data_IF_601745140865
#
_entry.id   IF_601745140865
#
_cell.length_a   1.000
_cell.length_b   1.000
_cell.length_c   1.000
_cell.angle_alpha   90.00
_cell.angle_beta   90.00
_cell.angle_gamma   90.00
#
_symmetry.space_group_name_H-M   'P 1'
#
loop_
_entity.id
_entity.type
_entity.pdbx_description
1 polymer ?
#
# COMPACT_ATOMS: atom_id res chain seq x y z
N UNK A 1 9.70 19.88 -15.71
CA UNK A 1 10.09 18.88 -15.44
C UNK A 1 10.21 17.86 -14.80
N UNK A 2 9.60 16.90 -14.37
CA UNK A 2 10.41 15.75 -13.43
C UNK A 2 10.42 14.64 -14.13
N UNK A 3 11.91 13.97 -14.04
CA UNK A 3 11.62 12.78 -14.41
C UNK A 3 11.84 11.63 -13.16
N UNK A 4 11.60 10.75 -13.75
CA UNK A 4 11.46 9.08 -13.11
C UNK A 4 13.20 9.01 -12.27
N UNK A 5 13.48 8.56 -11.34
CA UNK A 5 14.32 8.51 -10.32
C UNK A 5 15.18 7.18 -11.07
N UNK A 6 14.11 6.25 -12.06
CA UNK A 6 14.27 5.07 -11.40
C UNK A 6 14.51 4.63 -13.28
N UNK A 7 14.20 4.94 -14.58
CA UNK A 7 14.11 4.98 -15.47
C UNK A 7 13.90 6.30 -16.36
N UNK A 8 14.34 7.19 -15.94
CA UNK A 8 14.88 8.54 -16.56
C UNK A 8 13.67 9.60 -17.37
N UNK A 9 12.31 8.07 -17.79
CA UNK A 9 11.23 9.20 -18.61
C UNK A 9 10.55 10.09 -17.78
N UNK A 10 10.28 11.34 -18.56
CA UNK A 10 9.48 11.90 -17.99
C UNK A 10 8.22 12.25 -17.26
N UNK A 11 8.20 12.67 -16.21
CA UNK A 11 6.58 12.52 -15.74
C UNK A 11 5.82 13.76 -15.85
N UNK A 12 4.79 13.26 -15.91
CA UNK A 12 3.80 14.22 -15.45
C UNK A 12 3.12 15.04 -14.38
N UNK A 13 3.26 16.53 -13.92
CA UNK A 13 3.51 16.95 -12.77
C UNK A 13 3.08 16.94 -12.06
N UNK A 14 2.05 16.11 -12.16
CA UNK A 14 1.02 15.67 -10.82
C UNK A 14 0.93 14.20 -10.85
N UNK A 15 2.08 13.22 -11.53
CA UNK A 15 1.86 11.73 -11.64
C UNK A 15 2.41 11.23 -10.34
N UNK A 16 1.86 10.23 -9.49
CA UNK A 16 2.24 9.97 -8.17
C UNK A 16 3.19 8.34 -8.75
N UNK A 17 3.20 8.05 -9.75
CA UNK A 17 4.00 6.86 -10.28
C UNK A 17 4.26 7.21 -11.89
N UNK A 18 5.25 6.42 -11.89
CA UNK A 18 5.84 6.69 -13.39
C UNK A 18 5.01 5.54 -14.39
N UNK A 19 3.79 6.26 -15.60
CA UNK A 19 3.36 5.24 -16.25
C UNK A 19 4.01 4.20 -16.93
N UNK A 20 5.69 4.82 -17.38
CA UNK A 20 6.10 4.18 -18.16
C UNK A 20 7.06 2.33 -17.33
N UNK A 21 7.37 2.86 -15.85
CA UNK A 21 7.85 1.67 -15.20
C UNK A 21 7.49 1.25 -14.26
N UNK A 22 5.83 1.96 -13.89
CA UNK A 22 5.07 1.41 -13.39
C UNK A 22 5.59 1.92 -11.73
N UNK A 23 6.74 2.49 -10.90
CA UNK A 23 7.48 2.88 -9.87
C UNK A 23 6.66 4.01 -9.37
N UNK A 24 6.56 4.05 -8.55
CA UNK A 24 6.26 5.14 -7.16
C UNK A 24 7.39 6.13 -7.00
N UNK A 25 6.93 7.45 -7.52
CA UNK A 25 8.26 8.55 -7.22
C UNK A 25 7.59 8.65 -5.85
N UNK A 26 8.60 8.72 -5.24
CA UNK A 26 7.90 8.97 -3.34
C UNK A 26 8.44 10.65 -3.37
N UNK A 27 9.12 11.57 -4.48
CA UNK A 27 9.45 12.56 -4.30
C UNK A 27 8.76 14.17 -4.17
N UNK A 28 7.13 13.61 -4.30
CA UNK A 28 6.08 14.73 -4.10
C UNK A 28 5.40 14.48 -2.69
N UNK A 29 6.00 14.03 -1.69
CA UNK A 29 5.21 13.82 -0.32
C UNK A 29 4.83 15.29 0.32
N UNK A 30 4.98 16.11 0.18
CA UNK A 30 4.99 17.33 1.37
C UNK A 30 3.80 18.60 1.10
N UNK A 31 3.44 18.42 -0.13
CA UNK A 31 2.23 19.28 -0.42
C UNK A 31 0.98 18.81 -0.37
N UNK A 32 0.26 18.95 0.48
CA UNK A 32 -1.57 18.50 0.52
C UNK A 32 -1.59 18.02 2.00
N UNK A 33 -1.18 18.44 3.41
CA UNK A 33 -1.42 18.10 4.50
C UNK A 33 -1.05 19.20 5.87
N UNK A 34 -1.61 20.17 5.57
CA UNK A 34 -2.14 21.25 6.47
C UNK A 34 -2.88 22.15 6.08
N UNK A 35 -4.13 21.62 6.76
CA UNK A 35 -5.65 22.57 6.38
C UNK A 35 -6.47 21.70 7.77
N UNK A 36 -6.18 21.34 8.61
CA UNK A 36 -7.33 21.84 10.11
C UNK A 36 -8.96 21.59 10.15
N UNK A 37 -9.31 20.48 10.92
CA UNK A 37 -10.26 20.85 12.29
C UNK A 37 -10.77 19.25 12.10
N UNK A 38 -10.45 18.80 13.50
CA UNK A 38 -11.53 17.69 14.02
C UNK A 38 -11.10 16.47 14.10
N UNK A 39 -10.98 16.09 15.60
CA UNK A 39 -10.80 14.68 15.89
C UNK A 39 -11.62 13.83 15.63
N UNK A 40 -11.81 13.07 14.85
CA UNK A 40 -12.60 12.01 14.58
C UNK A 40 -12.44 10.65 13.68
N UNK A 41 -11.89 9.44 14.84
CA UNK A 41 -12.22 8.16 14.85
C UNK A 41 -11.72 7.95 12.98
N UNK A 42 -10.82 7.50 12.71
CA UNK A 42 -9.95 6.15 11.75
C UNK A 42 -9.52 5.51 12.52
N UNK A 43 -9.97 4.33 13.60
CA UNK A 43 -9.49 3.91 13.72
C UNK A 43 -9.81 3.06 12.43
N UNK A 44 -9.21 2.25 11.89
CA UNK A 44 -8.72 1.64 10.93
C UNK A 44 -8.14 0.50 11.08
N UNK A 45 -8.97 -0.40 12.27
CA UNK A 45 -8.42 -1.72 12.95
C UNK A 45 -7.40 -2.48 12.00
N UNK A 46 -6.14 -2.24 12.20
CA UNK A 46 -5.38 -3.03 11.31
C UNK A 46 -5.62 -3.94 12.09
N UNK A 47 -6.46 -5.60 10.99
CA UNK A 47 -6.66 -6.72 11.47
C UNK A 47 -5.21 -7.15 11.20
N UNK A 48 -4.72 -7.60 12.59
CA UNK A 48 -4.14 -9.07 12.86
C UNK A 48 -4.34 -10.06 12.19
N UNK A 49 -4.23 -10.27 10.58
CA UNK A 49 -4.43 -11.06 10.13
C UNK A 49 -3.66 -12.13 10.70
N UNK A 50 -4.11 -13.57 10.90
CA UNK A 50 -3.23 -14.91 10.93
C UNK A 50 -2.89 -15.41 10.05
N UNK A 51 -1.56 -15.44 10.11
CA UNK A 51 -0.60 -16.00 8.81
C UNK A 51 -1.18 -17.57 8.89
N UNK A 52 -1.41 -18.41 7.98
CA UNK A 52 -0.79 -20.09 7.98
C UNK A 52 0.43 -20.61 7.82
N UNK A 53 0.56 -21.14 9.28
CA UNK A 53 1.71 -21.68 9.78
C UNK A 53 2.32 -22.79 8.52
N UNK A 54 1.69 -23.52 7.87
CA UNK A 54 2.28 -23.77 6.75
C UNK A 54 2.54 -23.03 5.52
N UNK A 55 2.19 -22.12 5.20
CA UNK A 55 1.61 -21.43 3.69
C UNK A 55 2.39 -20.14 3.95
N UNK A 56 2.08 -19.58 5.48
CA UNK A 56 2.68 -18.29 5.57
C UNK A 56 1.54 -16.92 4.80
N UNK A 57 0.15 -17.52 3.95
CA UNK A 57 -0.81 -16.76 3.46
C UNK A 57 -1.60 -16.09 4.36
N UNK A 58 -1.99 -14.94 4.76
CA UNK A 58 -3.00 -14.02 5.16
C UNK A 58 -4.27 -14.91 4.99
N UNK A 59 -4.85 -15.62 6.58
CA UNK A 59 -6.11 -16.73 6.13
C UNK A 59 -6.58 -15.36 7.02
N UNK A 60 -8.36 -14.88 6.12
CA UNK A 60 -9.19 -14.21 6.31
C UNK A 60 -10.40 -14.97 7.01
N UNK A 61 -10.10 -16.58 7.80
CA UNK A 61 -11.50 -17.74 7.66
C UNK A 61 -10.70 -18.73 8.59
N UNK A 62 -11.78 -20.09 8.50
CA UNK A 62 -11.73 -20.59 9.73
C UNK A 62 -10.17 -21.77 8.28
N UNK A 63 -10.34 -21.60 7.56
CA UNK A 63 -8.86 -22.68 6.58
C UNK A 63 -8.58 -22.00 5.82
N UNK A 64 -7.03 -21.46 5.46
CA UNK A 64 -6.25 -21.36 4.81
C UNK A 64 -6.67 -21.71 3.53
N UNK A 65 -7.10 -20.52 2.22
CA UNK A 65 -7.45 -20.47 0.78
C UNK A 65 -6.53 -21.02 -0.36
N UNK A 66 -5.42 -20.64 0.67
CA UNK A 66 -4.06 -21.38 -0.43
C UNK A 66 -3.58 -23.07 -0.28
N UNK A 67 -3.48 -23.45 0.98
CA UNK A 67 -3.34 -25.19 1.35
C UNK A 67 -4.20 -25.82 2.20
N UNK A 68 -5.81 -25.01 2.39
CA UNK A 68 -6.76 -25.78 2.64
C UNK A 68 -6.48 -25.96 4.32
N UNK A 69 -5.02 -25.67 4.66
CA UNK A 69 -4.85 -26.14 6.15
C UNK A 69 -5.93 -25.76 7.30
N UNK A 70 -6.52 -26.17 8.69
CA UNK A 70 -7.16 -25.28 9.43
C UNK A 70 -6.86 -24.49 10.01
N UNK A 71 -6.93 -23.50 10.26
CA UNK A 71 -6.29 -22.57 11.21
C UNK A 71 -6.59 -23.03 12.91
N UNK A 72 -5.77 -23.03 13.70
CA UNK A 72 -5.78 -23.61 14.87
C UNK A 72 -6.15 -22.95 15.96
#
# INVERSE_FOLDING_TARGET
MTFCSYCGHELEAYSNYCSECGKQDKSKKEILHDFNIGQQSVEKMFEKGNRCEKCRHLITGKFCKNCGCKNS
#
